data_IF_552757457006
#
_entry.id   IF_552757457006
#
_cell.length_a   1.000
_cell.length_b   1.000
_cell.length_c   1.000
_cell.angle_alpha   90.00
_cell.angle_beta   90.00
_cell.angle_gamma   90.00
#
_symmetry.space_group_name_H-M   'P 1'
#
loop_
_entity.id
_entity.type
_entity.pdbx_description
1 polymer ?
#
# COMPACT_ATOMS: atom_id res chain seq x y z
N UNK A 1 -2.38 -9.72 6.32
CA UNK A 1 -2.04 -8.66 7.29
C UNK A 1 -2.75 -7.74 7.23
N UNK A 2 -2.42 -6.57 8.19
CA UNK A 2 -3.33 -5.54 8.33
C UNK A 2 -2.69 -4.43 7.23
N UNK A 3 -3.39 -3.48 6.64
CA UNK A 3 -2.83 -1.82 5.99
C UNK A 3 -4.08 -0.95 6.62
N UNK A 4 -3.51 0.25 7.17
CA UNK A 4 -3.96 1.63 7.69
C UNK A 4 -3.60 2.40 6.53
N UNK A 5 -4.14 3.24 6.28
CA UNK A 5 -3.92 4.18 5.10
C UNK A 5 -4.59 5.98 5.94
N UNK A 6 -3.77 6.73 6.47
CA UNK A 6 -4.20 7.82 7.08
C UNK A 6 -3.94 8.91 6.29
N UNK A 7 -4.91 9.67 5.90
CA UNK A 7 -4.95 10.90 4.94
C UNK A 7 -5.73 11.85 5.77
N UNK A 8 -5.29 13.64 5.40
CA UNK A 8 -6.43 14.50 5.83
C UNK A 8 -7.51 14.38 4.69
N UNK A 9 -7.76 14.12 4.05
CA UNK A 9 -8.13 13.89 2.83
C UNK A 9 -9.77 13.19 3.07
N UNK A 10 -9.28 11.63 3.32
CA UNK A 10 -9.78 10.27 3.31
C UNK A 10 -10.09 10.02 4.83
N UNK A 11 -9.68 10.50 5.74
CA UNK A 11 -9.46 9.92 7.10
C UNK A 11 -8.32 8.59 7.09
N UNK A 12 -9.27 7.72 8.17
CA UNK A 12 -7.95 6.62 8.32
C UNK A 12 -9.04 5.11 7.28
N UNK A 13 -8.77 5.04 6.39
CA UNK A 13 -8.85 3.70 5.62
C UNK A 13 -8.14 2.50 6.23
N UNK A 14 -9.17 1.16 6.04
CA UNK A 14 -8.35 -0.13 6.87
C UNK A 14 -8.72 -0.65 5.68
N UNK A 15 -7.66 -1.70 6.06
CA UNK A 15 -7.92 -2.79 4.62
C UNK A 15 -7.16 -4.20 5.52
N UNK A 16 -8.11 -5.19 5.75
CA UNK A 16 -7.90 -6.60 6.66
C UNK A 16 -7.31 -8.02 5.39
N UNK A 17 -7.13 -8.76 6.07
CA UNK A 17 -6.80 -9.84 4.72
C UNK A 17 -6.13 -9.27 3.78
N UNK A 18 -4.50 -8.15 3.99
CA UNK A 18 -3.92 -8.15 2.68
C UNK A 18 -2.90 -8.86 2.65
N UNK A 19 -2.87 -9.47 1.20
CA UNK A 19 -1.39 -10.42 1.23
C UNK A 19 -0.44 -9.93 1.27
N UNK A 20 0.18 -9.02 0.30
CA UNK A 20 1.13 -8.13 -0.21
C UNK A 20 0.94 -6.74 0.32
N UNK A 21 1.81 -5.89 -0.04
CA UNK A 21 1.54 -4.34 0.01
C UNK A 21 2.91 -4.38 -0.79
N UNK A 22 2.78 -3.32 -2.16
CA UNK A 22 3.88 -3.56 -3.01
C UNK A 22 4.10 -1.29 -3.03
N UNK A 23 5.54 -1.24 -2.70
CA UNK A 23 6.15 0.26 -2.21
C UNK A 23 6.78 0.42 -3.43
N UNK A 24 6.76 1.42 -4.04
CA UNK A 24 7.37 1.43 -5.76
C UNK A 24 7.49 3.21 -5.64
N UNK A 25 9.01 3.46 -4.56
CA UNK A 25 9.27 4.87 -4.61
C UNK A 25 10.50 5.25 -5.26
N UNK A 26 11.01 6.49 -5.19
CA UNK A 26 12.10 6.39 -6.29
C UNK A 26 13.56 5.96 -6.58
N UNK A 27 13.27 5.62 -4.85
CA UNK A 27 14.71 5.02 -4.52
C UNK A 27 14.75 3.24 -4.11
N UNK A 28 13.37 3.33 -3.70
CA UNK A 28 13.18 1.51 -3.43
C UNK A 28 11.65 1.07 -4.06
N UNK A 29 11.95 -0.09 -4.08
CA UNK A 29 10.96 -0.98 -5.03
C UNK A 29 10.91 -1.89 -3.66
N UNK A 30 9.99 -1.93 -3.22
CA UNK A 30 9.67 -2.93 -1.67
C UNK A 30 8.51 -3.78 -2.37
N UNK A 31 8.51 -5.26 -1.77
CA UNK A 31 7.81 -5.99 -1.22
C UNK A 31 7.61 -6.36 0.03
N UNK A 32 6.58 -5.90 0.64
CA UNK A 32 5.76 -5.96 2.14
C UNK A 32 4.76 -7.89 1.98
N UNK A 33 5.00 -8.50 2.44
CA UNK A 33 4.29 -9.99 2.67
C UNK A 33 4.15 -10.12 4.39
N UNK A 34 3.40 -10.72 4.63
CA UNK A 34 3.76 -11.05 5.93
C UNK A 34 4.73 -11.71 6.82
N UNK A 35 5.00 -11.54 7.82
CA UNK A 35 6.22 -11.51 8.71
C UNK A 35 7.26 -11.07 8.11
N UNK A 36 7.16 -9.94 7.46
CA UNK A 36 8.21 -9.14 7.09
C UNK A 36 8.97 -8.03 7.83
N UNK A 37 10.38 -8.01 7.56
CA UNK A 37 10.80 -7.19 8.68
C UNK A 37 10.56 -5.66 8.80
N UNK A 38 10.26 -5.52 9.93
CA UNK A 38 10.27 -4.28 10.37
C UNK A 38 10.80 -3.24 9.36
N UNK A 39 10.15 -2.44 8.96
CA UNK A 39 10.76 -1.41 8.29
C UNK A 39 10.14 0.16 7.71
N UNK A 40 10.73 1.24 8.02
CA UNK A 40 10.23 2.28 7.99
C UNK A 40 11.15 3.13 6.54
N UNK A 41 10.17 4.06 6.11
CA UNK A 41 10.42 5.11 4.93
C UNK A 41 9.28 5.99 4.48
N UNK A 42 9.91 6.85 3.28
CA UNK A 42 9.43 7.72 2.98
C UNK A 42 9.24 7.24 1.62
N UNK A 43 7.57 7.72 0.83
CA UNK A 43 7.17 7.41 -0.53
C UNK A 43 6.84 8.56 -0.88
N UNK A 44 7.50 8.65 -2.50
CA UNK A 44 7.38 9.11 -3.62
C UNK A 44 7.20 8.46 -4.63
N UNK A 45 5.92 8.25 -4.46
CA UNK A 45 5.39 6.85 -5.84
C UNK A 45 4.37 6.62 -5.95
N UNK A 46 4.15 5.48 -5.29
CA UNK A 46 2.92 4.34 -5.39
C UNK A 46 3.01 3.19 -4.41
N UNK A 47 2.23 3.16 -4.14
CA UNK A 47 1.64 1.86 -3.59
C UNK A 47 0.19 1.08 -4.03
N UNK A 48 0.95 0.05 -4.15
CA UNK A 48 -0.56 -1.18 -3.87
C UNK A 48 -0.83 -2.07 -2.91
N UNK A 49 -2.04 -1.81 -2.05
CA UNK A 49 -2.59 -3.07 -1.61
C UNK A 49 -3.39 -4.20 -2.01
N UNK A 50 -2.74 -5.60 -2.22
CA UNK A 50 -3.44 -6.46 -2.77
C UNK A 50 -4.14 -7.22 -1.81
N UNK A 51 -5.78 -7.61 -2.32
CA UNK A 51 -5.95 -8.27 -1.28
C UNK A 51 -6.56 -9.95 -2.14
N UNK A 52 -7.58 -10.83 -1.41
CA UNK A 52 -7.69 -11.66 -2.31
C UNK A 52 -8.06 -11.50 -3.80
N UNK A 53 -8.84 -11.01 -3.95
CA UNK A 53 -9.94 -10.72 -5.21
C UNK A 53 -9.81 -9.60 -5.88
N UNK A 54 -8.60 -8.63 -5.31
CA UNK A 54 -8.40 -7.52 -5.97
C UNK A 54 -7.62 -6.59 -5.60
N UNK A 55 -6.51 -5.67 -6.28
CA UNK A 55 -6.21 -4.82 -5.41
C UNK A 55 -6.90 -3.03 -5.47
N UNK A 56 -5.99 -2.58 -4.62
CA UNK A 56 -5.70 -0.86 -4.31
C UNK A 56 -4.33 -0.30 -4.40
N UNK A 57 -4.29 0.64 -5.55
CA UNK A 57 -3.77 1.14 -5.92
C UNK A 57 -3.68 2.31 -5.73
N UNK A 58 -2.66 3.47 -4.94
CA UNK A 58 -2.54 4.98 -4.83
C UNK A 58 -1.51 5.30 -5.69
N UNK A 59 -1.94 5.38 -7.07
CA UNK A 59 -1.05 5.77 -8.33
C UNK A 59 0.19 6.95 -8.18
N UNK A 60 -0.20 7.70 -7.25
CA UNK A 60 0.79 9.12 -6.78
C UNK A 60 0.28 9.65 -5.27
N UNK A 61 1.26 8.91 -5.01
CA UNK A 61 1.12 9.24 -3.25
C UNK A 61 2.62 9.93 -2.35
N UNK A 62 2.39 10.62 -1.76
CA UNK A 62 3.34 11.07 -0.92
C UNK A 62 3.19 10.69 0.39
N UNK A 63 4.07 11.11 1.08
CA UNK A 63 4.20 10.46 2.60
C UNK A 63 5.42 9.62 3.36
N UNK A 64 4.90 8.87 3.92
CA UNK A 64 5.48 8.10 5.25
C UNK A 64 5.06 6.78 5.37
N UNK A 65 5.96 5.49 5.41
CA UNK A 65 5.07 4.22 5.54
C UNK A 65 5.94 3.77 7.03
N UNK A 66 5.45 2.98 7.77
CA UNK A 66 5.68 2.10 8.85
C UNK A 66 5.19 0.54 8.40
N UNK A 67 6.05 -0.62 8.85
CA UNK A 67 5.53 -2.01 8.47
C UNK A 67 6.02 -2.36 9.82
N UNK A 68 5.46 -3.25 10.75
CA UNK A 68 5.69 -3.92 11.76
C UNK A 68 4.81 -5.05 12.54
N UNK A 69 4.93 -5.65 12.67
CA UNK A 69 4.10 -7.11 13.33
C UNK A 69 2.62 -7.03 12.02
N UNK A 70 2.78 -7.44 11.28
CA UNK A 70 1.65 -7.48 10.19
C UNK A 70 1.32 -6.35 10.14
N UNK A 71 1.76 -5.37 10.61
CA UNK A 71 0.35 -3.87 10.38
C UNK A 71 1.07 -3.07 9.70
N UNK A 72 1.03 -2.74 8.27
CA UNK A 72 1.56 -1.59 7.14
C UNK A 72 0.67 -0.30 7.44
N UNK A 73 1.20 0.91 8.04
CA UNK A 73 1.06 2.23 8.08
C UNK A 73 1.24 3.24 7.50
N UNK A 74 0.54 3.83 6.24
CA UNK A 74 1.02 4.81 5.97
C UNK A 74 0.32 6.20 6.30
N UNK A 75 1.20 7.00 6.04
CA UNK A 75 0.88 8.76 6.55
C UNK A 75 0.64 9.22 5.50
N UNK A 76 0.14 9.82 4.84
CA UNK A 76 -0.09 10.47 3.18
C UNK A 76 0.14 12.39 3.78
N UNK A 77 1.44 12.82 3.00
CA UNK A 77 1.46 14.09 3.09
C UNK A 77 0.51 14.71 2.04
N UNK A 78 0.73 14.23 0.94
CA UNK A 78 0.12 14.41 -0.23
C UNK A 78 -0.70 13.45 -0.91
N UNK A 79 -1.89 13.25 -1.42
CA UNK A 79 -2.68 12.49 -2.44
C UNK A 79 -2.44 13.53 -3.98
N UNK A 80 -1.84 13.39 -4.58
CA UNK A 80 -2.10 13.78 -5.48
C UNK A 80 -2.97 12.64 -7.36
N UNK A 81 -3.31 11.48 -6.81
CA UNK A 81 -4.46 10.44 -7.37
C UNK A 81 -5.18 10.26 -6.52
N UNK A 82 -6.54 9.84 -6.52
CA UNK A 82 -7.35 8.91 -6.08
C UNK A 82 -7.21 7.76 -6.30
N UNK A 83 -7.48 6.70 -5.32
CA UNK A 83 -7.28 4.94 -4.95
C UNK A 83 -7.75 4.21 -6.21
N UNK A 84 -7.69 3.84 -7.32
CA UNK A 84 -8.14 2.67 -7.76
C UNK A 84 -8.37 1.36 -7.55
N UNK A 85 -9.29 0.61 -7.15
CA UNK A 85 -9.63 -0.54 -7.20
C UNK A 85 -9.79 -1.02 -9.04
N UNK A 86 -8.33 -2.35 -8.84
CA UNK A 86 -7.82 -2.73 -9.67
C UNK A 86 -8.22 -4.49 -9.78
N UNK A 87 -8.79 -5.23 -10.76
CA UNK A 87 -9.00 -6.73 -10.67
C UNK A 87 -7.48 -6.85 -10.25
N UNK A 88 -7.23 -8.07 -9.35
CA UNK A 88 -5.82 -8.43 -9.28
C UNK A 88 -5.21 -9.12 -10.69
N UNK A 89 -3.61 -8.90 -10.80
CA UNK A 89 -3.21 -9.06 -12.00
C UNK A 89 -2.88 -10.33 -12.43
N UNK A 90 -3.30 -11.66 -11.81
CA UNK A 90 -3.52 -12.58 -11.91
C UNK A 90 -4.18 -13.58 -12.42
N UNK A 91 -4.86 -12.88 -13.46
CA UNK A 91 -5.76 -13.29 -14.53
C UNK A 91 -5.20 -13.04 -15.86
N UNK A 92 -3.49 -13.69 -15.95
CA UNK A 92 -3.16 -13.92 -17.42
C UNK A 92 -3.84 -14.87 -18.06
N UNK A 93 -5.06 -14.56 -19.13
CA UNK A 93 -5.57 -15.03 -19.63
C UNK A 93 -4.86 -16.95 -20.01
N UNK A 94 -5.78 -17.65 -19.64
CA UNK A 94 -5.30 -18.96 -19.79
C UNK A 94 -5.91 -19.57 -21.13
#
# INVERSE_FOLDING_TARGET
MKAKIVSIENGLQEYEDVEMIRVKSKHHNLLIMQHYMPVLGELDGYVDIVLKDHSVRFPKIKGYYMHKQDEFQLLVEKLEAQPVSMPRDDEEDE
#
